data_IF_035123268749
#
_entry.id   IF_035123268749
#
_cell.length_a   1.000
_cell.length_b   1.000
_cell.length_c   1.000
_cell.angle_alpha   90.00
_cell.angle_beta   90.00
_cell.angle_gamma   90.00
#
_symmetry.space_group_name_H-M   'P 1'
#
loop_
_entity.id
_entity.type
_entity.pdbx_description
1 polymer ?
#
# COMPACT_ATOMS: atom_id res chain seq x y z
N UNK A 1 71.35 0.24 -35.80
CA UNK A 1 71.01 1.10 -34.08
C UNK A 1 69.65 1.61 -34.82
N UNK A 2 68.35 0.26 -34.84
CA UNK A 2 67.16 0.88 -35.25
C UNK A 2 66.27 1.54 -33.84
N UNK A 3 65.24 2.04 -34.50
CA UNK A 3 64.43 3.00 -33.41
C UNK A 3 63.46 2.54 -33.79
N UNK A 4 62.43 2.16 -32.59
CA UNK A 4 61.16 1.47 -32.35
C UNK A 4 60.31 3.03 -31.65
N UNK A 5 59.39 3.17 -32.95
CA UNK A 5 58.03 3.81 -32.72
C UNK A 5 57.17 3.12 -32.14
N UNK A 6 57.05 3.76 -30.70
CA UNK A 6 55.89 3.12 -30.22
C UNK A 6 54.76 4.44 -30.25
N UNK A 7 53.75 3.62 -31.08
CA UNK A 7 52.22 4.40 -31.44
C UNK A 7 51.39 4.04 -29.85
N UNK A 8 51.31 4.39 -29.22
CA UNK A 8 50.33 4.68 -28.22
C UNK A 8 48.50 4.74 -28.21
N UNK A 9 47.93 3.95 -28.57
CA UNK A 9 46.76 4.38 -28.95
C UNK A 9 46.21 4.40 -27.65
N UNK A 10 45.61 5.78 -27.36
CA UNK A 10 44.94 6.41 -26.09
C UNK A 10 43.26 5.87 -26.59
N UNK A 11 42.62 5.11 -26.10
CA UNK A 11 40.73 4.71 -26.03
C UNK A 11 40.28 5.36 -24.94
N UNK A 12 39.41 6.54 -25.16
CA UNK A 12 38.42 7.15 -24.20
C UNK A 12 37.23 6.11 -24.23
N UNK A 13 37.13 5.62 -22.71
CA UNK A 13 35.60 5.10 -22.65
C UNK A 13 34.86 6.01 -22.59
N UNK A 14 33.69 5.84 -22.91
CA UNK A 14 32.69 6.69 -22.82
C UNK A 14 31.40 6.13 -21.92
N UNK A 15 31.64 6.06 -20.54
CA UNK A 15 30.30 5.78 -19.89
C UNK A 15 29.69 6.56 -20.18
N UNK A 16 28.21 6.07 -20.81
CA UNK A 16 26.87 6.41 -20.85
C UNK A 16 25.96 5.96 -19.72
N UNK A 17 26.18 6.56 -18.82
CA UNK A 17 25.32 7.40 -17.39
C UNK A 17 23.78 7.34 -18.00
N UNK A 18 22.76 6.37 -18.15
CA UNK A 18 21.54 6.77 -18.91
C UNK A 18 20.66 6.81 -17.44
N UNK A 19 20.14 7.73 -17.17
CA UNK A 19 19.33 7.61 -16.01
C UNK A 19 17.77 6.81 -16.23
N UNK A 20 18.02 5.74 -15.68
CA UNK A 20 16.81 4.66 -15.80
C UNK A 20 15.62 5.93 -15.22
N UNK A 21 14.91 6.02 -16.42
CA UNK A 21 13.99 6.74 -16.15
C UNK A 21 12.71 5.95 -16.07
N UNK A 22 12.51 5.66 -15.05
CA UNK A 22 11.24 4.57 -14.58
C UNK A 22 9.90 5.26 -14.90
N UNK A 23 9.23 5.20 -15.62
CA UNK A 23 7.80 6.57 -16.10
C UNK A 23 6.63 5.92 -15.11
N UNK A 24 6.94 5.13 -14.39
CA UNK A 24 5.86 4.65 -13.20
C UNK A 24 7.05 4.99 -11.53
N UNK A 25 6.51 5.68 -10.52
CA UNK A 25 7.16 5.48 -9.55
C UNK A 25 5.45 4.95 -8.44
N UNK A 26 6.22 4.01 -7.38
CA UNK A 26 5.27 3.84 -6.90
C UNK A 26 4.60 2.27 -6.76
N UNK A 27 3.78 1.67 -5.85
CA UNK A 27 3.21 0.27 -6.18
C UNK A 27 1.81 0.90 -7.42
N UNK A 28 1.50 -0.31 -8.33
CA UNK A 28 0.72 0.01 -9.31
C UNK A 28 0.62 1.08 -9.83
N UNK A 29 2.20 1.67 -10.35
CA UNK A 29 2.21 3.35 -11.10
C UNK A 29 1.52 4.23 -10.35
N UNK A 30 0.83 4.18 -9.47
CA UNK A 30 -0.30 4.79 -8.61
C UNK A 30 1.05 6.16 -7.70
N UNK A 31 1.71 6.94 -8.84
CA UNK A 31 2.04 7.90 -7.59
C UNK A 31 3.19 7.72 -7.02
N UNK A 32 4.09 8.30 -6.48
CA UNK A 32 5.06 8.40 -5.62
C UNK A 32 4.98 8.88 -3.76
N UNK A 33 5.63 8.15 -2.91
CA UNK A 33 5.74 8.70 -1.59
C UNK A 33 5.37 10.21 -1.31
N UNK A 34 5.87 10.89 -1.74
CA UNK A 34 5.81 12.61 -2.09
C UNK A 34 5.36 13.35 -3.05
N UNK A 35 4.43 12.80 -4.07
CA UNK A 35 3.87 13.56 -4.64
C UNK A 35 5.25 14.69 -5.92
N UNK A 36 6.09 13.82 -5.80
CA UNK A 36 7.37 14.75 -6.28
C UNK A 36 7.20 14.46 -7.83
N UNK A 37 7.74 15.26 -9.08
CA UNK A 37 8.08 15.20 -10.30
C UNK A 37 6.56 14.96 -11.00
N UNK A 38 5.54 16.05 -10.35
CA UNK A 38 4.38 15.94 -11.03
C UNK A 38 3.15 14.68 -11.09
N UNK A 39 3.59 13.88 -9.76
CA UNK A 39 2.69 12.69 -10.07
C UNK A 39 1.63 12.78 -8.64
N UNK A 40 1.11 12.34 -8.39
CA UNK A 40 -0.14 12.05 -7.00
C UNK A 40 0.90 11.66 -5.67
N UNK A 41 0.80 12.44 -4.91
CA UNK A 41 1.03 11.75 -3.25
C UNK A 41 0.27 10.27 -3.13
N UNK A 42 1.07 9.06 -2.76
CA UNK A 42 0.66 7.84 -2.64
C UNK A 42 1.08 7.72 -0.95
N UNK A 43 -0.26 7.92 -0.68
CA UNK A 43 0.33 8.03 1.45
C UNK A 43 -0.14 6.80 1.74
N UNK A 44 -0.71 5.88 1.10
CA UNK A 44 -1.52 4.26 1.61
C UNK A 44 -1.27 3.26 0.27
N UNK A 45 -0.63 2.52 0.43
CA UNK A 45 -0.81 1.72 -0.32
C UNK A 45 -0.92 -0.26 0.55
N UNK A 46 -1.71 -0.48 0.68
CA UNK A 46 -2.01 -1.96 1.21
C UNK A 46 -2.28 -3.07 0.24
N UNK A 47 -1.70 -4.04 0.39
CA UNK A 47 -1.92 -4.82 -0.72
C UNK A 47 -1.64 -6.43 0.13
N UNK A 48 -2.79 -7.14 -0.48
CA UNK A 48 -2.75 -8.95 0.53
C UNK A 48 -1.93 -9.40 0.03
N UNK A 49 -0.98 -9.57 -1.31
CA UNK A 49 -0.08 -10.56 -1.50
C UNK A 49 0.99 -10.13 -1.30
N UNK A 50 1.40 -8.77 -0.55
CA UNK A 50 2.57 -8.07 -0.39
C UNK A 50 3.10 -6.94 1.12
N UNK A 51 3.32 -7.88 1.64
CA UNK A 51 3.57 -6.75 3.50
C UNK A 51 2.53 -6.77 4.44
N UNK A 52 2.27 -8.87 4.30
CA UNK A 52 1.23 -9.20 5.34
C UNK A 52 1.92 -10.04 6.08
N UNK A 53 1.79 -10.09 7.68
CA UNK A 53 2.36 -10.52 9.13
C UNK A 53 1.03 -10.92 9.70
N UNK A 54 1.26 -12.10 9.68
CA UNK A 54 0.28 -13.11 10.67
C UNK A 54 0.80 -14.27 11.32
N UNK A 55 -0.16 -14.61 12.22
CA UNK A 55 0.03 -15.67 13.44
C UNK A 55 -0.11 -17.00 12.99
N UNK A 56 0.59 -18.35 13.50
CA UNK A 56 0.05 -19.37 13.55
C UNK A 56 -1.26 -20.06 12.68
N UNK A 57 -2.32 -19.33 13.42
CA UNK A 57 -3.60 -19.31 12.97
C UNK A 57 -4.25 -18.65 11.50
N UNK A 58 -3.70 -17.91 10.76
CA UNK A 58 -3.28 -16.88 10.12
C UNK A 58 -4.22 -15.75 10.34
N UNK A 59 -4.21 -15.18 11.74
CA UNK A 59 -4.65 -14.02 11.92
C UNK A 59 -3.76 -12.91 12.06
N UNK A 60 -4.09 -12.06 10.94
CA UNK A 60 -3.63 -11.08 10.64
C UNK A 60 -2.90 -9.92 11.75
N UNK A 61 -1.81 -9.75 11.87
CA UNK A 61 -0.94 -9.05 12.88
C UNK A 61 -0.94 -7.64 12.92
N UNK A 62 -0.06 -7.67 11.11
CA UNK A 62 0.34 -6.01 10.57
C UNK A 62 -0.10 -6.39 9.12
N UNK A 63 -0.48 -5.32 8.51
CA UNK A 63 -0.47 -4.79 7.03
C UNK A 63 0.51 -3.59 6.82
N UNK A 64 1.80 -4.21 6.68
CA UNK A 64 2.76 -2.92 6.09
C UNK A 64 2.12 -2.20 4.66
N UNK A 65 2.22 -0.81 5.01
CA UNK A 65 2.37 -0.02 3.69
C UNK A 65 3.27 0.12 3.11
N UNK A 66 3.07 -0.16 1.98
CA UNK A 66 4.30 -0.48 1.20
C UNK A 66 4.21 0.83 0.01
N UNK A 67 3.68 2.42 0.55
CA UNK A 67 3.66 3.43 -0.38
C UNK A 67 4.85 4.48 0.21
N UNK A 68 5.77 3.87 1.28
CA UNK A 68 7.22 4.49 1.55
C UNK A 68 6.54 5.75 2.75
N UNK A 69 5.43 5.33 2.86
CA UNK A 69 4.97 6.50 4.10
C UNK A 69 5.11 5.99 5.60
N UNK A 70 4.98 4.76 5.73
CA UNK A 70 5.51 3.94 7.21
C UNK A 70 3.79 3.83 7.40
N UNK A 71 2.74 4.21 6.98
CA UNK A 71 1.55 3.95 7.89
C UNK A 71 0.74 2.59 7.87
N UNK A 72 1.60 2.15 8.22
CA UNK A 72 1.56 0.60 8.71
C UNK A 72 -0.38 0.49 9.35
N UNK A 73 -0.73 -0.47 9.08
CA UNK A 73 -2.13 -0.94 9.63
C UNK A 73 -2.57 -2.33 10.75
N UNK A 74 -2.80 -1.98 11.54
CA UNK A 74 -2.67 -3.15 12.55
C UNK A 74 -3.95 -3.33 13.63
N UNK A 75 -4.31 -4.63 13.51
CA UNK A 75 -5.65 -5.05 14.55
C UNK A 75 -5.73 -4.52 15.78
N UNK A 76 -6.23 -3.50 16.65
CA UNK A 76 -6.22 -2.38 17.85
C UNK A 76 -6.23 -3.95 18.98
N UNK A 77 -6.87 -4.68 18.66
CA UNK A 77 -6.73 -6.13 19.81
C UNK A 77 -6.67 -7.17 19.10
N UNK A 78 -6.44 -8.45 19.79
CA UNK A 78 -6.47 -9.84 19.29
C UNK A 78 -7.03 -10.00 18.43
N UNK A 79 -8.90 -10.43 19.36
CA UNK A 79 -10.17 -10.50 19.10
C UNK A 79 -10.66 -9.63 17.71
N UNK A 80 -9.83 -8.60 17.01
CA UNK A 80 -10.79 -7.85 16.40
C UNK A 80 -9.66 -8.14 14.79
N UNK A 81 -8.55 -9.10 14.78
CA UNK A 81 -7.33 -9.81 13.74
C UNK A 81 -8.53 -10.18 12.90
N UNK A 82 -8.60 -9.81 11.20
CA UNK A 82 -8.94 -10.35 10.41
C UNK A 82 -8.17 -11.65 10.10
N UNK A 83 -8.12 -12.62 9.04
CA UNK A 83 -7.43 -13.94 8.66
C UNK A 83 -7.03 -13.66 7.26
N UNK A 84 -5.78 -14.26 7.13
CA UNK A 84 -4.82 -14.26 6.33
C UNK A 84 -5.87 -15.45 4.84
N UNK A 85 -5.56 -15.55 3.95
CA UNK A 85 -5.90 -16.21 2.91
C UNK A 85 -5.48 -15.61 2.17
N UNK A 86 -4.26 -17.22 1.84
CA UNK A 86 -3.26 -17.35 0.28
C UNK A 86 -3.83 -17.32 -1.33
N UNK A 87 -5.29 -18.20 -1.13
CA UNK A 87 -5.82 -18.23 -2.28
C UNK A 87 -7.35 -17.57 -1.91
N UNK A 88 -7.66 -16.28 -2.60
CA UNK A 88 -8.90 -15.66 -2.60
C UNK A 88 -9.83 -16.51 -3.74
N UNK A 89 -9.46 -17.40 -4.48
CA UNK A 89 -10.07 -18.34 -5.40
C UNK A 89 -10.41 -17.44 -6.49
N UNK A 90 -11.62 -17.98 -6.89
CA UNK A 90 -11.79 -17.41 -9.05
C UNK A 90 -12.06 -16.01 -8.93
N UNK A 91 -12.36 -15.58 -7.58
CA UNK A 91 -13.18 -14.45 -7.75
C UNK A 91 -11.75 -13.22 -7.51
N UNK A 92 -10.84 -13.51 -7.19
CA UNK A 92 -9.88 -12.86 -6.77
C UNK A 92 -8.72 -13.06 -7.71
N UNK A 93 -9.10 -13.85 -8.62
CA UNK A 93 -8.16 -14.52 -9.77
C UNK A 93 -6.50 -15.37 -9.00
N UNK A 94 -7.35 -16.15 -7.66
CA UNK A 94 -6.34 -16.85 -6.46
C UNK A 94 -5.65 -16.18 -6.04
N UNK A 95 -5.48 -15.05 -5.73
CA UNK A 95 -4.75 -14.07 -5.26
C UNK A 95 -4.95 -14.06 -3.44
N UNK A 96 -3.77 -13.54 -2.88
CA UNK A 96 -4.14 -13.66 -1.59
C UNK A 96 -5.10 -12.77 -1.33
N UNK A 97 -5.66 -12.78 -0.27
CA UNK A 97 -6.73 -12.13 0.65
C UNK A 97 -6.81 -11.69 2.01
N UNK A 98 -7.33 -10.70 2.34
CA UNK A 98 -7.77 -10.63 3.95
C UNK A 98 -9.21 -10.51 4.28
N UNK A 99 -9.77 -11.58 4.70
CA UNK A 99 -11.07 -11.87 4.84
C UNK A 99 -11.34 -11.26 6.35
N UNK A 100 -12.32 -10.10 6.38
CA UNK A 100 -12.96 -10.20 7.76
C UNK A 100 -14.43 -11.34 8.02
N UNK A 101 -14.11 -11.70 9.46
CA UNK A 101 -15.04 -12.58 9.78
C UNK A 101 -16.57 -11.83 10.34
N UNK A 102 -17.45 -12.65 9.82
CA UNK A 102 -18.77 -12.18 10.19
C UNK A 102 -19.24 -12.64 12.08
N UNK A 103 -18.63 -12.49 12.79
CA UNK A 103 -18.25 -12.77 13.86
C UNK A 103 -18.12 -11.73 15.43
N UNK A 104 -16.72 -10.89 15.05
CA UNK A 104 -16.17 -10.16 15.34
C UNK A 104 -16.18 -8.77 14.51
N UNK A 105 -15.50 -7.57 15.37
CA UNK A 105 -15.85 -6.34 14.46
C UNK A 105 -14.23 -6.07 13.83
N UNK A 106 -13.93 -6.80 12.84
CA UNK A 106 -12.50 -7.07 12.42
C UNK A 106 -12.16 -5.75 12.08
N UNK A 107 -11.03 -4.87 12.13
CA UNK A 107 -10.90 -3.99 11.40
C UNK A 107 -9.30 -3.51 11.89
N UNK A 108 -8.67 -2.99 11.20
CA UNK A 108 -6.86 -2.50 11.21
C UNK A 108 -7.40 -0.98 11.43
N UNK A 109 -6.33 -0.22 12.20
CA UNK A 109 -5.91 0.89 12.22
C UNK A 109 -4.77 0.89 11.94
N UNK A 110 -4.83 2.71 11.56
CA UNK A 110 -3.22 2.88 11.05
C UNK A 110 -3.47 4.10 12.16
N UNK A 111 -2.63 4.43 13.14
CA UNK A 111 -2.21 5.34 13.89
C UNK A 111 -2.31 6.73 12.95
N UNK A 112 -2.76 7.68 14.17
CA UNK A 112 -2.80 9.29 13.41
C UNK A 112 -1.14 9.62 12.94
N UNK A 113 -1.51 10.49 12.07
CA UNK A 113 -0.38 11.00 11.18
C UNK A 113 -0.49 12.42 9.96
N UNK A 114 -0.41 13.50 10.84
CA UNK A 114 -0.66 14.35 9.91
C UNK A 114 -0.34 14.47 8.30
N UNK A 115 0.44 13.50 7.51
CA UNK A 115 0.33 13.02 6.07
C UNK A 115 -1.01 12.80 6.06
N UNK A 116 -1.70 11.64 5.99
CA UNK A 116 -3.31 11.44 6.54
C UNK A 116 -4.07 12.48 6.85
N UNK A 117 -3.47 13.79 6.91
CA UNK A 117 -4.43 14.51 7.40
C UNK A 117 -4.26 16.08 6.29
N UNK A 118 -5.51 16.75 6.12
CA UNK A 118 -5.49 18.26 5.30
C UNK A 118 -4.97 17.89 3.75
N UNK A 119 -5.98 17.03 2.93
CA UNK A 119 -5.87 16.52 1.70
C UNK A 119 -6.60 17.31 1.02
N UNK A 120 -6.50 18.28 0.24
CA UNK A 120 -7.01 19.26 -0.96
C UNK A 120 -8.16 18.37 -1.76
N UNK A 121 -7.56 17.14 -2.19
CA UNK A 121 -8.20 15.64 -3.04
C UNK A 121 -7.42 14.64 -2.52
N UNK A 122 -8.53 13.24 -2.46
CA UNK A 122 -8.35 12.31 -1.87
C UNK A 122 -8.64 11.08 -3.38
N UNK A 123 -8.14 10.31 -3.75
CA UNK A 123 -8.49 9.36 -4.23
C UNK A 123 -8.59 8.07 -3.55
N UNK A 124 -9.81 7.39 -2.97
CA UNK A 124 -9.51 5.60 -2.65
C UNK A 124 -10.13 4.87 -3.16
N UNK A 125 -9.24 3.61 -3.49
CA UNK A 125 -9.29 2.56 -4.07
C UNK A 125 -9.29 1.41 -3.58
N UNK A 126 -10.36 0.77 -3.23
CA UNK A 126 -10.68 -0.52 -2.72
C UNK A 126 -11.29 -1.78 -3.26
N UNK A 127 -10.40 -2.99 -3.64
CA UNK A 127 -11.11 -4.32 -4.19
C UNK A 127 -11.47 -5.13 -2.92
N UNK A 128 -12.93 -4.72 -3.09
CA UNK A 128 -13.04 -6.40 -1.82
C UNK A 128 -14.55 -7.12 -2.52
N UNK A 129 -14.85 -8.12 -2.05
CA UNK A 129 -15.89 -8.66 -1.91
C UNK A 129 -16.94 -8.64 -0.14
N UNK A 130 -18.39 -8.31 -0.67
CA UNK A 130 -18.99 -8.61 0.45
C UNK A 130 -20.17 -9.83 0.38
N UNK A 131 -20.12 -10.34 1.34
CA UNK A 131 -20.90 -11.87 1.65
C UNK A 131 -22.24 -11.20 1.73
N UNK A 132 -22.28 -10.37 2.67
CA UNK A 132 -23.99 -10.00 3.39
C UNK A 132 -24.06 -8.18 3.32
N UNK A 133 -24.85 -7.90 3.13
CA UNK A 133 -25.17 -6.48 3.27
C UNK A 133 -26.06 -5.66 4.01
N UNK A 134 -26.79 -6.97 5.27
CA UNK A 134 -27.13 -6.82 6.47
C UNK A 134 -26.63 -5.58 7.83
N UNK A 135 -26.52 -4.79 7.89
CA UNK A 135 -25.87 -3.72 8.63
C UNK A 135 -24.72 -2.84 8.35
N UNK A 136 -24.74 -2.27 9.24
CA UNK A 136 -23.37 -0.74 9.11
C UNK A 136 -21.81 -1.32 8.53
N UNK A 137 -21.30 -1.82 7.29
CA UNK A 137 -20.20 -2.56 7.02
C UNK A 137 -19.30 -0.81 6.95
N UNK A 138 -18.44 -0.34 7.19
CA UNK A 138 -17.34 0.60 6.98
C UNK A 138 -16.09 -0.07 5.80
N UNK A 139 -15.62 0.09 5.41
CA UNK A 139 -14.62 -0.32 4.16
C UNK A 139 -13.52 0.55 4.77
N UNK A 140 -13.92 2.01 4.98
CA UNK A 140 -12.62 2.84 5.30
C UNK A 140 -13.20 3.93 6.06
N UNK A 141 -12.81 4.51 7.29
CA UNK A 141 -12.78 5.43 7.95
C UNK A 141 -11.92 6.06 8.65
N UNK A 142 -12.07 7.94 8.51
CA UNK A 142 -11.23 8.59 9.62
C UNK A 142 -11.85 8.74 10.23
N UNK A 143 -12.52 8.64 11.42
CA UNK A 143 -12.48 9.72 12.54
C UNK A 143 -12.48 8.83 14.03
N UNK A 144 -11.80 9.57 14.72
CA UNK A 144 -11.32 9.07 16.28
C UNK A 144 -12.99 9.95 16.98
N UNK A 145 -13.36 11.09 16.87
CA UNK A 145 -14.01 11.71 17.64
C UNK A 145 -15.10 12.81 17.01
N UNK A 146 -15.88 12.49 17.67
CA UNK A 146 -17.37 13.61 16.68
C UNK A 146 -17.17 15.10 16.34
N UNK A 147 -16.05 15.46 17.13
CA UNK A 147 -15.04 16.83 17.48
C UNK A 147 -14.24 17.38 16.61
N UNK A 148 -12.94 15.51 16.21
CA UNK A 148 -11.52 15.97 16.36
C UNK A 148 -11.71 15.38 15.20
N UNK A 149 -11.10 16.09 13.93
CA UNK A 149 -10.36 15.65 12.84
C UNK A 149 -11.50 15.17 11.48
N UNK A 150 -11.18 15.49 10.13
CA UNK A 150 -12.54 15.94 9.28
C UNK A 150 -12.50 15.08 8.19
N UNK A 151 -13.33 14.19 7.70
CA UNK A 151 -13.53 13.01 8.04
C UNK A 151 -13.63 11.72 6.62
N UNK A 152 -13.00 10.86 6.77
CA UNK A 152 -13.38 9.55 5.78
C UNK A 152 -14.31 8.70 6.36
N UNK A 153 -15.51 7.98 5.27
CA UNK A 153 -16.45 6.92 5.82
C UNK A 153 -17.00 6.32 4.48
N UNK A 154 -17.14 5.09 3.81
CA UNK A 154 -17.54 4.35 2.92
C UNK A 154 -18.48 3.56 3.93
N UNK A 155 -19.68 3.13 3.58
CA UNK A 155 -20.49 2.47 3.96
C UNK A 155 -21.05 1.88 2.78
N UNK A 156 -21.97 0.88 2.78
CA UNK A 156 -22.98 0.16 2.02
C UNK A 156 -24.37 -0.22 2.82
N UNK A 157 -25.33 0.39 2.13
CA UNK A 157 -26.72 0.48 3.01
C UNK A 157 -27.11 -0.39 1.81
N UNK A 158 -28.25 -1.12 2.55
CA UNK A 158 -29.30 -2.13 1.70
C UNK A 158 -29.75 -0.99 0.64
#
# INVERSE_FOLDING_TARGET
>A
MSRLIKVILLTTVYAINSPILSSQTGPGGVGNTDGSNGQPENILWLDASNGVAYDGSNNVTLWNDISGNSNAAVPPVATNQPLYVANGGAIFNSQPVIRFANGNNDYFRIEDNDRLDNTDELTVVTVFMANNFNGNQGLVSKRTDVNQDQAYVFFTDN
#
